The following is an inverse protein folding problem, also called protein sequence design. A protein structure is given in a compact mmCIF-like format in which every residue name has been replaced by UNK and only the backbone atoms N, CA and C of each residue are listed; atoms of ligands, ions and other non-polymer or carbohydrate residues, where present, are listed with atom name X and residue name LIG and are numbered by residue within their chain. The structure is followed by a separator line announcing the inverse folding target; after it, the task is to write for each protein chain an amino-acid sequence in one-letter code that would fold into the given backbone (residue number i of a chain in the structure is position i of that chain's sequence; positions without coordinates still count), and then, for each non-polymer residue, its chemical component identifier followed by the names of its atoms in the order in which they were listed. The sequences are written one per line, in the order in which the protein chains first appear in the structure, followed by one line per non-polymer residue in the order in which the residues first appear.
data_IF_570020170411
#
_entry.id   IF_570020170411
#
_cell.length_a   1.000
_cell.length_b   1.000
_cell.length_c   1.000
_cell.angle_alpha   90.00
_cell.angle_beta   90.00
_cell.angle_gamma   90.00
#
_symmetry.space_group_name_H-M   'P 1'
#
loop_
_entity.id
_entity.type
_entity.pdbx_description
1 polymer ?
#
# COMPACT_ATOMS: atom_id res chain seq x y z
N UNK A 1 6.26 32.27 51.11
CA UNK A 1 6.24 30.98 51.08
C UNK A 1 5.91 30.01 49.51
N UNK A 2 6.90 29.30 49.91
CA UNK A 2 6.69 28.53 48.28
C UNK A 2 5.85 27.61 47.78
N UNK A 3 4.86 27.76 47.29
CA UNK A 3 4.15 26.59 47.15
C UNK A 3 4.23 25.95 45.45
N UNK A 4 5.47 25.64 45.07
CA UNK A 4 5.92 24.95 43.61
C UNK A 4 4.79 23.61 43.59
N UNK A 5 3.67 23.49 43.05
CA UNK A 5 2.65 22.48 42.51
C UNK A 5 3.48 21.76 41.04
N UNK A 6 4.15 21.20 40.87
CA UNK A 6 4.77 20.78 39.75
C UNK A 6 4.21 19.62 39.69
N UNK A 7 3.15 19.18 39.26
CA UNK A 7 2.41 17.55 38.72
C UNK A 7 3.12 17.91 37.11
N UNK A 8 4.19 17.17 37.41
CA UNK A 8 4.81 17.10 35.36
C UNK A 8 3.70 15.74 35.05
N UNK A 9 2.72 16.12 34.37
CA UNK A 9 2.25 15.36 33.59
C UNK A 9 2.52 14.73 32.27
N UNK A 10 3.19 13.39 32.59
CA UNK A 10 4.06 13.24 31.63
C UNK A 10 3.00 13.75 30.20
N UNK A 11 2.98 14.27 29.04
CA UNK A 11 2.17 13.83 28.48
C UNK A 11 2.55 12.49 27.16
N UNK A 12 1.62 11.87 27.17
CA UNK A 12 1.50 10.64 26.61
C UNK A 12 1.38 11.35 25.10
N UNK A 13 2.27 11.02 24.29
CA UNK A 13 2.26 11.26 22.77
C UNK A 13 1.32 9.68 22.77
N UNK A 14 0.02 9.96 22.08
CA UNK A 14 -0.52 8.93 21.16
C UNK A 14 -0.19 9.15 19.94
N UNK A 15 0.14 8.48 19.15
CA UNK A 15 0.09 7.39 18.12
C UNK A 15 -0.78 6.88 17.69
N UNK A 16 -1.11 7.59 16.52
CA UNK A 16 -1.87 6.93 15.17
C UNK A 16 -2.18 5.89 14.37
N UNK A 17 -2.80 5.09 14.29
CA UNK A 17 -2.43 3.85 13.05
C UNK A 17 -3.46 3.78 12.41
N UNK A 18 -3.72 3.79 10.84
CA UNK A 18 -4.23 3.16 10.09
C UNK A 18 -4.30 2.06 9.23
N UNK A 19 -5.44 0.70 9.48
CA UNK A 19 -5.52 -0.75 8.82
C UNK A 19 -5.99 -0.04 7.66
N UNK A 20 -5.63 -1.06 6.37
CA UNK A 20 -6.00 -1.13 4.97
C UNK A 20 -6.02 -2.91 5.45
N UNK A 21 -7.49 -2.98 4.97
CA UNK A 21 -7.32 -4.84 4.98
C UNK A 21 -7.50 -4.89 3.13
N UNK A 22 -7.33 -5.97 3.16
CA UNK A 22 -7.45 -6.77 1.78
C UNK A 22 -8.79 -6.81 1.40
N UNK A 23 -9.02 -7.11 0.09
CA UNK A 23 -10.48 -7.00 -0.65
C UNK A 23 -10.41 -6.75 -2.68
N UNK A 24 -9.23 -7.09 -3.23
CA UNK A 24 -9.40 -7.14 -4.09
C UNK A 24 -9.96 -5.60 -4.88
N UNK A 25 -10.70 -5.61 -5.89
CA UNK A 25 -11.44 -4.38 -6.31
C UNK A 25 -12.13 -3.54 -5.25
N UNK A 26 -12.88 -3.94 -3.75
CA UNK A 26 -13.48 -3.75 -2.96
C UNK A 26 -13.41 -2.54 -1.87
N UNK A 27 -11.08 -3.00 -2.32
CA UNK A 27 -10.33 -1.69 -1.47
C UNK A 27 -10.54 -0.40 -2.88
N UNK A 28 -11.41 -0.38 -3.46
CA UNK A 28 -11.45 0.80 -4.23
C UNK A 28 -12.42 1.73 -3.12
N UNK A 29 -13.18 0.82 -2.29
CA UNK A 29 -14.17 2.06 -1.63
C UNK A 29 -13.19 2.27 -0.39
N UNK A 30 -12.26 1.56 -0.12
CA UNK A 30 -11.05 2.11 1.08
C UNK A 30 -10.15 3.43 0.61
N UNK A 31 -9.88 3.41 -0.78
CA UNK A 31 -9.13 4.47 -1.24
C UNK A 31 -10.17 5.89 -1.13
N UNK A 32 -11.25 5.97 -1.86
CA UNK A 32 -12.07 6.96 -1.28
C UNK A 32 -12.01 7.57 -0.26
N UNK A 33 -12.32 6.87 0.78
CA UNK A 33 -12.02 7.28 2.25
C UNK A 33 -10.57 7.83 2.19
N UNK A 34 -9.51 7.05 2.14
CA UNK A 34 -8.15 7.21 2.16
C UNK A 34 -7.50 8.74 1.36
N UNK A 35 -8.29 8.91 -0.08
CA UNK A 35 -8.02 10.08 -0.85
C UNK A 35 -9.12 11.40 -0.40
N UNK A 36 -9.95 11.24 0.52
CA UNK A 36 -10.25 12.44 1.42
C UNK A 36 -9.79 12.72 2.86
N UNK A 37 -9.00 11.44 3.49
CA UNK A 37 -8.23 11.49 4.46
C UNK A 37 -7.16 12.74 4.12
N UNK A 38 -6.55 12.39 2.81
CA UNK A 38 -5.27 12.86 2.07
C UNK A 38 -5.86 14.18 1.69
N UNK A 39 -6.89 14.64 1.11
CA UNK A 39 -7.49 15.99 0.92
C UNK A 39 -7.65 16.99 1.90
N UNK A 40 -7.93 16.82 3.18
CA UNK A 40 -8.53 17.01 4.45
C UNK A 40 -7.43 17.10 5.00
N UNK A 41 -6.19 16.62 4.91
CA UNK A 41 -4.68 16.76 5.71
C UNK A 41 -4.83 16.12 6.84
N UNK A 42 -5.61 14.84 7.19
CA UNK A 42 -5.65 13.89 8.28
C UNK A 42 -4.67 12.14 7.82
N UNK A 43 -3.66 12.52 8.57
CA UNK A 43 -2.57 11.58 8.61
C UNK A 43 -2.10 10.89 10.13
N UNK A 44 -1.55 9.95 9.57
CA UNK A 44 -1.42 8.76 10.45
C UNK A 44 0.18 8.76 11.03
N UNK A 45 0.76 8.06 12.34
CA UNK A 45 2.39 8.19 12.30
C UNK A 45 2.49 6.58 11.90
N UNK A 46 1.73 5.63 11.92
CA UNK A 46 1.89 4.54 11.15
C UNK A 46 0.38 3.75 10.13
N UNK A 47 0.40 2.82 9.45
CA UNK A 47 -0.23 2.11 8.64
C UNK A 47 0.45 1.06 8.25
N UNK A 48 -0.55 0.27 8.27
CA UNK A 48 -0.87 -1.56 7.82
C UNK A 48 -1.44 -1.57 6.72
N UNK A 49 -0.55 -2.33 5.61
CA UNK A 49 -1.90 -2.67 4.38
C UNK A 49 -1.57 -4.18 4.16
N UNK A 50 -2.66 -4.79 3.66
CA UNK A 50 -3.01 -6.37 3.08
C UNK A 50 -3.42 -6.52 1.98
N UNK A 51 -2.79 -6.89 1.06
CA UNK A 51 -3.47 -7.28 -0.73
C UNK A 51 -3.48 -5.64 -0.97
N UNK A 52 -4.82 -5.76 -1.14
CA UNK A 52 -5.31 -4.30 -2.17
C UNK A 52 -5.11 -2.94 -1.07
N UNK A 53 -5.17 -3.51 0.51
CA UNK A 53 -4.69 -2.35 1.01
C UNK A 53 -3.09 -1.92 1.21
N UNK A 54 -2.41 -2.79 0.83
CA UNK A 54 -0.66 -2.81 0.42
C UNK A 54 -0.46 -1.88 -0.50
N UNK A 55 -1.12 -2.72 -1.76
CA UNK A 55 -1.16 -2.09 -2.98
C UNK A 55 -1.75 -0.45 -3.01
N UNK A 56 -2.67 -0.62 -2.81
CA UNK A 56 -3.50 0.77 -2.67
C UNK A 56 -3.29 1.81 -2.04
N UNK A 57 -2.82 1.42 -0.68
CA UNK A 57 -2.39 1.92 0.89
C UNK A 57 -1.28 2.99 0.38
N UNK A 58 -0.29 2.48 -0.14
CA UNK A 58 1.32 3.22 -1.06
C UNK A 58 0.80 4.46 -1.50
N UNK A 59 -0.14 4.66 -2.19
CA UNK A 59 -0.93 5.79 -2.36
C UNK A 59 -1.12 7.01 -1.48
N UNK A 60 -1.39 6.93 -0.58
CA UNK A 60 -1.65 7.78 0.57
C UNK A 60 -0.22 8.54 1.41
N UNK A 61 0.66 7.12 1.50
CA UNK A 61 2.23 7.48 1.68
C UNK A 61 3.02 8.15 0.70
N UNK A 62 2.55 7.80 -0.28
CA UNK A 62 3.25 9.20 -1.31
C UNK A 62 2.56 10.40 -1.76
N UNK A 63 1.39 10.80 -1.15
CA UNK A 63 0.15 11.47 -1.04
C UNK A 63 0.38 12.31 -2.89
N UNK A 64 -0.96 10.66 -3.37
CA UNK A 64 -1.27 11.08 -4.66
C UNK A 64 -2.91 10.61 -4.57
N UNK A 65 -3.52 11.28 -4.46
CA UNK A 65 -5.19 11.41 -4.05
C UNK A 65 -5.56 11.00 -5.59
N UNK A 66 -6.50 10.24 -5.71
CA UNK A 66 -7.17 9.61 -6.86
C UNK A 66 -6.32 8.86 -7.87
N UNK A 67 -4.72 8.93 -7.56
CA UNK A 67 -4.34 7.90 -8.43
C UNK A 67 -4.43 6.28 -8.62
N UNK A 68 -4.99 5.68 -7.69
CA UNK A 68 -5.93 4.47 -7.77
C UNK A 68 -6.85 4.63 -8.72
N UNK A 69 -7.77 5.23 -8.73
CA UNK A 69 -8.92 5.32 -9.15
C UNK A 69 -8.82 5.50 -11.31
N UNK A 70 -7.60 6.46 -10.94
CA UNK A 70 -7.17 6.98 -12.61
C UNK A 70 -6.63 5.82 -13.40
N UNK A 71 -5.57 4.97 -12.50
CA UNK A 71 -5.26 4.20 -13.29
C UNK A 71 -5.98 2.82 -13.62
N UNK A 72 -6.66 2.32 -12.50
CA UNK A 72 -7.32 1.38 -12.78
C UNK A 72 -8.99 1.14 -13.46
N UNK A 73 -9.46 3.13 -13.89
CA UNK A 73 -10.09 3.56 -14.83
C UNK A 73 -9.67 3.19 -16.24
N UNK A 74 -7.93 3.76 -16.19
CA UNK A 74 -7.51 3.85 -17.71
C UNK A 74 -7.04 2.34 -18.05
N UNK A 75 -6.96 1.28 -17.20
CA UNK A 75 -6.35 0.50 -17.42
C UNK A 75 -7.39 -0.95 -17.43
N UNK A 76 -8.71 -0.23 -16.79
CA UNK A 76 -9.86 -1.12 -16.99
C UNK A 76 -9.82 -2.50 -18.02
N UNK A 77 -9.57 -2.60 -19.19
CA UNK A 77 -10.08 -2.78 -20.21
C UNK A 77 -8.54 -3.27 -20.67
N UNK A 78 -7.46 -2.65 -20.57
CA UNK A 78 -6.10 -3.41 -20.81
C UNK A 78 -6.05 -5.06 -20.51
N UNK A 79 -5.94 -5.83 -21.28
CA UNK A 79 -5.43 -7.03 -21.08
C UNK A 79 -4.32 -7.77 -20.36
N UNK A 80 -3.80 -6.83 -20.26
CA UNK A 80 -2.33 -6.99 -19.50
C UNK A 80 -2.43 -6.60 -18.39
N UNK A 81 -3.33 -5.91 -17.80
CA UNK A 81 -3.85 -5.23 -16.57
C UNK A 81 -4.45 -6.41 -15.91
N UNK A 82 -5.62 -7.23 -16.11
CA UNK A 82 -6.48 -8.09 -15.25
C UNK A 82 -6.86 -9.11 -16.29
N UNK A 83 -6.92 -10.11 -17.01
CA UNK A 83 -7.21 -10.88 -17.87
C UNK A 83 -7.10 -12.19 -18.16
N UNK A 84 -7.88 -13.05 -18.55
CA UNK A 84 -8.36 -14.65 -18.56
C UNK A 84 -6.85 -14.91 -19.54
N UNK A 85 -6.60 -14.36 -21.00
CA UNK A 85 -5.49 -13.68 -21.52
C UNK A 85 -3.85 -14.05 -20.82
N UNK A 86 -3.66 -12.63 -19.62
CA UNK A 86 -2.91 -12.37 -18.48
C UNK A 86 -2.34 -13.60 -18.03
N UNK A 87 -3.47 -13.96 -17.64
CA UNK A 87 -3.29 -15.65 -16.58
C UNK A 87 -2.94 -16.92 -17.42
N UNK A 88 -2.93 -16.97 -19.03
CA UNK A 88 -2.81 -17.88 -19.63
C UNK A 88 -1.58 -18.12 -20.50
N UNK A 89 -0.68 -16.54 -20.60
CA UNK A 89 0.07 -16.02 -21.07
C UNK A 89 1.39 -16.06 -20.14
N UNK A 90 1.10 -15.50 -18.94
CA UNK A 90 1.81 -15.22 -17.99
C UNK A 90 2.09 -16.37 -16.38
N UNK A 91 0.57 -16.71 -16.24
CA UNK A 91 0.29 -17.35 -14.73
C UNK A 91 -0.31 -16.54 -13.90
N UNK A 92 -0.01 -14.98 -14.15
CA UNK A 92 -1.25 -13.92 -13.46
C UNK A 92 -1.88 -13.46 -14.01
N UNK A 93 -3.16 -13.58 -13.04
CA UNK A 93 -4.66 -13.23 -13.50
C UNK A 93 -4.12 -11.39 -14.01
N UNK A 94 -3.90 -10.85 -12.88
CA UNK A 94 -3.30 -9.56 -12.58
C UNK A 94 -1.73 -9.77 -13.13
N UNK A 95 -1.53 -8.49 -14.60
CA UNK A 95 0.09 -8.80 -14.90
C UNK A 95 0.53 -8.22 -14.03
N UNK A 96 1.53 -9.01 -13.09
CA UNK A 96 2.00 -8.49 -11.94
C UNK A 96 3.46 -7.52 -12.69
N UNK A 97 4.28 -7.44 -13.99
CA UNK A 97 5.07 -6.76 -14.46
C UNK A 97 3.97 -5.61 -14.86
N UNK A 98 3.68 -5.55 -15.95
CA UNK A 98 2.76 -4.02 -15.62
C UNK A 98 2.35 -3.49 -14.50
N UNK A 99 1.39 -3.98 -13.86
CA UNK A 99 1.01 -3.67 -12.73
C UNK A 99 1.90 -3.00 -11.50
N UNK A 100 3.22 -3.70 -11.78
CA UNK A 100 3.82 -3.02 -10.24
C UNK A 100 5.25 -2.61 -10.74
N UNK A 101 5.60 -2.43 -12.20
CA UNK A 101 6.80 -1.68 -12.75
C UNK A 101 5.95 -1.08 -14.14
N UNK A 102 5.35 -1.48 -15.01
CA UNK A 102 5.30 -0.51 -15.78
C UNK A 102 4.28 0.79 -15.76
N UNK A 103 3.51 0.23 -14.43
CA UNK A 103 2.28 1.20 -14.57
C UNK A 103 2.81 2.56 -13.37
N UNK A 104 3.41 2.10 -12.20
CA UNK A 104 4.05 3.20 -11.81
C UNK A 104 5.39 3.39 -12.17
N UNK A 105 5.83 3.35 -13.03
CA UNK A 105 7.43 4.01 -13.57
C UNK A 105 7.15 4.65 -14.54
N UNK A 106 6.12 4.72 -15.31
CA UNK A 106 6.38 4.74 -17.21
C UNK A 106 4.89 5.51 -16.93
N UNK A 107 3.83 4.48 -17.10
CA UNK A 107 2.29 4.80 -17.33
C UNK A 107 1.33 5.96 -16.34
N UNK A 108 1.87 5.63 -15.22
CA UNK A 108 1.02 6.55 -14.36
C UNK A 108 1.92 6.54 -13.03
N UNK A 109 2.92 7.34 -13.37
CA UNK A 109 3.97 7.76 -12.27
C UNK A 109 3.51 8.03 -10.96
N UNK A 110 4.24 6.78 -10.29
CA UNK A 110 4.08 6.74 -8.82
C UNK A 110 5.39 7.87 -7.92
N UNK A 111 5.23 8.43 -7.01
CA UNK A 111 6.11 9.49 -6.59
C UNK A 111 6.77 8.76 -5.51
N UNK A 112 8.03 8.06 -5.75
CA UNK A 112 8.74 7.54 -4.35
C UNK A 112 9.60 8.10 -3.97
N UNK A 113 9.67 9.36 -4.11
CA UNK A 113 10.72 10.54 -3.47
C UNK A 113 9.57 10.93 -2.57
N UNK A 114 8.33 11.49 -2.80
CA UNK A 114 7.61 11.50 -1.63
C UNK A 114 6.88 10.30 -0.87
N UNK A 115 6.79 9.47 -1.08
CA UNK A 115 7.08 8.27 -0.29
C UNK A 115 8.04 7.52 0.81
N UNK A 116 8.92 7.48 0.11
CA UNK A 116 10.28 7.66 1.35
C UNK A 116 10.75 8.57 2.19
N UNK A 117 10.20 10.06 1.75
CA UNK A 117 10.44 11.03 2.51
C UNK A 117 9.47 11.26 3.81
N UNK A 118 8.20 10.21 3.15
CA UNK A 118 7.22 10.89 4.27
C UNK A 118 7.34 10.06 5.55
N UNK A 119 7.70 10.49 6.96
CA UNK A 119 7.74 9.53 8.32
C UNK A 119 6.58 8.82 8.59
N UNK A 120 5.54 8.21 7.79
CA UNK A 120 4.51 7.30 8.10
C UNK A 120 4.91 6.45 7.93
N UNK A 121 4.96 5.49 9.17
CA UNK A 121 5.49 4.22 8.93
C UNK A 121 4.57 3.37 7.97
N UNK A 122 5.10 2.15 6.81
CA UNK A 122 4.59 1.42 6.05
C UNK A 122 4.60 0.31 6.70
N UNK A 123 3.24 -0.68 7.15
CA UNK A 123 3.73 -1.68 7.23
C UNK A 123 3.27 -2.75 6.05
N UNK A 124 3.73 -3.89 5.31
CA UNK A 124 3.26 -4.67 4.59
C UNK A 124 2.93 -5.78 4.81
N UNK A 125 2.00 -6.57 5.37
CA UNK A 125 1.42 -8.12 5.19
C UNK A 125 1.55 -9.13 4.12
N UNK A 126 2.39 -10.17 4.38
CA UNK A 126 2.18 -11.47 3.27
C UNK A 126 1.69 -12.47 4.40
N UNK A 127 1.68 -13.91 3.98
CA UNK A 127 1.33 -14.57 4.77
C UNK A 127 2.69 -16.11 3.94
N UNK A 128 3.05 -16.20 4.80
CA UNK A 128 4.03 -17.58 4.80
C UNK A 128 3.45 -18.66 4.11
N UNK A 129 3.69 -19.52 2.77
CA UNK A 129 3.11 -20.43 2.33
C UNK A 129 3.41 -21.87 3.20
N UNK A 130 4.17 -21.87 3.91
CA UNK A 130 4.82 -22.99 4.41
C UNK A 130 4.48 -22.93 6.05
N UNK A 131 4.71 -21.48 6.40
CA UNK A 131 4.20 -22.07 8.09
C UNK A 131 2.36 -21.39 8.57
N UNK A 132 1.90 -20.76 7.49
CA UNK A 132 0.58 -19.73 7.20
C UNK A 132 0.83 -19.03 8.25
N UNK A 133 2.11 -18.47 8.69
CA UNK A 133 2.12 -17.51 9.70
C UNK A 133 2.02 -16.00 8.79
N UNK A 134 1.48 -14.63 9.64
CA UNK A 134 1.87 -13.68 9.06
C UNK A 134 3.35 -12.90 9.44
N UNK A 135 3.79 -12.67 8.07
CA UNK A 135 5.36 -11.88 8.05
C UNK A 135 5.05 -10.40 7.60
N UNK A 136 5.89 -9.88 8.26
CA UNK A 136 5.66 -7.98 8.59
C UNK A 136 7.01 -7.11 7.51
N UNK A 137 6.50 -6.53 7.11
CA UNK A 137 8.03 -6.18 6.41
C UNK A 137 7.45 -4.43 6.29
N UNK A 138 8.64 -3.39 6.78
CA UNK A 138 8.38 -2.19 6.85
C UNK A 138 8.91 -1.58 5.78
N UNK A 139 8.22 -0.81 4.96
CA UNK A 139 8.94 -0.16 3.85
C UNK A 139 9.45 0.69 4.41
N UNK A 140 11.35 1.11 4.33
CA UNK A 140 12.50 2.11 4.88
C UNK A 140 12.47 2.52 3.79
N UNK A 141 12.94 3.52 3.80
CA UNK A 141 13.63 4.61 2.79
C UNK A 141 15.39 3.92 2.49
N UNK A 142 15.66 2.68 3.13
CA UNK A 142 16.47 2.14 2.25
C UNK A 142 16.43 0.92 1.70
N UNK A 143 15.01 0.47 1.43
CA UNK A 143 14.18 -0.02 0.19
C UNK A 143 14.11 0.19 -1.25
N UNK A 144 14.76 -1.05 -1.66
CA UNK A 144 15.17 -0.79 -3.58
C UNK A 144 13.11 -0.73 -3.55
N UNK A 145 13.50 -0.19 -4.78
CA UNK A 145 11.54 -0.21 -5.76
C UNK A 145 11.26 -1.33 -6.08
N UNK A 146 12.06 -2.22 -6.84
CA UNK A 146 12.03 -3.67 -6.94
C UNK A 146 11.62 -4.69 -5.72
N UNK A 147 11.98 -4.37 -4.51
CA UNK A 147 11.53 -5.32 -3.22
C UNK A 147 10.38 -4.59 -3.05
N UNK A 148 10.36 -3.28 -2.64
CA UNK A 148 9.10 -2.78 -2.65
C UNK A 148 7.57 -3.37 -3.30
N UNK A 149 7.76 -3.11 -4.63
CA UNK A 149 7.43 -3.78 -5.42
C UNK A 149 6.73 -5.69 -5.15
N UNK A 150 7.53 -6.28 -4.97
CA UNK A 150 7.60 -7.48 -4.65
C UNK A 150 7.22 -8.34 -3.47
N UNK A 151 7.09 -7.04 -2.48
CA UNK A 151 6.54 -7.69 -0.99
C UNK A 151 5.04 -6.69 -1.10
N UNK A 152 4.71 -5.87 -2.04
CA UNK A 152 3.09 -5.55 -2.42
C UNK A 152 2.67 -6.87 -3.27
N UNK A 153 3.19 -7.47 -4.35
CA UNK A 153 2.91 -8.51 -4.90
C UNK A 153 2.68 -9.37 -4.12
N UNK A 154 3.81 -10.34 -3.23
CA UNK A 154 3.59 -10.82 -2.58
C UNK A 154 2.27 -10.79 -1.49
N UNK A 155 2.26 -9.45 -0.70
CA UNK A 155 0.72 -9.80 0.44
C UNK A 155 -0.42 -9.75 -1.24
N UNK A 156 -0.64 -9.34 -1.85
CA UNK A 156 -1.49 -9.05 -3.33
C UNK A 156 -1.59 -10.99 -3.84
N UNK A 157 -0.48 -11.86 -3.38
CA UNK A 157 -0.63 -12.89 -4.35
C UNK A 157 -1.91 -14.01 -3.88
N UNK A 158 -2.33 -14.31 -4.99
CA UNK A 158 -3.39 -15.99 -4.59
C UNK A 158 -2.84 -17.38 -4.78
N UNK A 159 -2.83 -18.37 -4.32
CA UNK A 159 -2.51 -19.67 -4.98
C UNK A 159 -2.60 -19.98 -6.37
N UNK A 160 -3.92 -19.37 -6.70
CA UNK A 160 -4.63 -19.80 -7.75
C UNK A 160 -4.33 -18.84 -9.25
N UNK A 161 -4.51 -17.63 -8.78
CA UNK A 161 -4.47 -16.43 -9.83
C UNK A 161 -2.90 -15.99 -9.73
N UNK A 162 -2.06 -16.09 -9.17
CA UNK A 162 -0.68 -15.55 -9.30
C UNK A 162 0.21 -16.91 -9.64
N UNK A 163 0.98 -17.05 -9.89
CA UNK A 163 2.78 -17.72 -10.11
C UNK A 163 3.59 -17.15 -8.85
N UNK A 164 4.22 -17.79 -8.26
CA UNK A 164 5.52 -17.42 -7.56
C UNK A 164 6.81 -18.31 -8.18
#
# INVERSE_FOLDING_TARGET
MKGRCCTGKKIVEMKTGLVLEGGALRGLYTMGIVDVLTEQRIFFDGMIGVSAGAAFGCNYKSRQPGRVLRYKQRFAHDWRYCSVRSWLCTGDLFGADFGYHQVPEELDLFDFKTFYANPTAFWLVATDVETGEAVYRQATEGMHIDELCEWIRASSSMRIVSQW
#
